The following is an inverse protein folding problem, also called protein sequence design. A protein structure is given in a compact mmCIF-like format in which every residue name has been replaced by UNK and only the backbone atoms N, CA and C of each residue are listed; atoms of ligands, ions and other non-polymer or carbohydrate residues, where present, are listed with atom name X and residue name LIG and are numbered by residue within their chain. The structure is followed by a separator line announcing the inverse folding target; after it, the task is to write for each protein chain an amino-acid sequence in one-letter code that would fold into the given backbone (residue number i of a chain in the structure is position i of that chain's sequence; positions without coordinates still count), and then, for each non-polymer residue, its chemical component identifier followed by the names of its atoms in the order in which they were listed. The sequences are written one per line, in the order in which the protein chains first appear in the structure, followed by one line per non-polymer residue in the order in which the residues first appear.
data_IF_655488847855
#
_entry.id   IF_655488847855
#
_cell.length_a   1.000
_cell.length_b   1.000
_cell.length_c   1.000
_cell.angle_alpha   90.00
_cell.angle_beta   90.00
_cell.angle_gamma   90.00
#
_symmetry.space_group_name_H-M   'P 1'
#
loop_
_entity.id
_entity.type
_entity.pdbx_description
1 polymer ?
#
# COMPACT_ATOMS: atom_id res chain seq x y z
N UNK A 1 -0.54 5.26 9.81
CA UNK A 1 0.21 5.72 8.74
C UNK A 1 -0.50 4.22 7.75
N UNK A 2 0.92 2.90 8.30
CA UNK A 2 0.59 1.32 7.49
C UNK A 2 -0.98 0.83 7.68
N UNK A 3 -1.11 1.45 9.01
CA UNK A 3 -2.44 0.37 9.59
C UNK A 3 -3.84 1.02 9.33
N UNK A 4 -3.63 2.39 8.67
CA UNK A 4 -4.68 3.38 7.84
C UNK A 4 -5.15 2.62 6.38
N UNK A 5 -3.85 2.18 5.50
CA UNK A 5 -4.00 1.83 4.50
C UNK A 5 -4.73 0.56 4.14
N UNK A 6 -5.99 0.86 3.23
CA UNK A 6 -6.70 -0.63 3.04
C UNK A 6 -6.88 -1.26 2.29
N UNK A 7 -5.71 -1.44 1.71
CA UNK A 7 -5.18 -2.19 0.41
C UNK A 7 -4.20 -3.05 0.99
N UNK A 8 -3.22 -2.99 2.05
CA UNK A 8 -2.38 -3.65 3.09
C UNK A 8 -3.49 -4.30 3.80
N UNK A 9 -4.39 -4.13 4.03
CA UNK A 9 -5.57 -5.12 5.44
C UNK A 9 -5.96 -5.80 4.30
N UNK A 10 -6.46 -5.45 3.35
CA UNK A 10 -6.93 -6.32 2.34
C UNK A 10 -5.96 -7.84 1.89
N UNK A 11 -4.55 -7.64 1.60
CA UNK A 11 -3.67 -8.18 1.22
C UNK A 11 -3.53 -9.12 2.70
N UNK A 12 -3.17 -8.79 3.92
CA UNK A 12 -3.17 -8.86 5.11
C UNK A 12 -4.10 -10.23 5.32
N UNK A 13 -5.48 -9.85 5.19
CA UNK A 13 -6.61 -10.84 5.28
C UNK A 13 -6.67 -11.81 4.20
N UNK A 14 -5.79 -11.44 3.12
CA UNK A 14 -6.12 -12.93 1.74
C UNK A 14 -4.84 -13.87 2.02
N UNK A 15 -4.12 -13.24 2.72
CA UNK A 15 -2.68 -13.88 2.90
C UNK A 15 -2.80 -15.27 4.62
N UNK A 16 -4.03 -14.43 5.19
CA UNK A 16 -4.31 -15.20 6.32
C UNK A 16 -5.67 -16.02 6.00
N UNK A 17 -6.34 -16.05 5.39
CA UNK A 17 -7.07 -16.71 4.58
C UNK A 17 -6.50 -17.41 3.57
N UNK A 18 -5.68 -17.74 3.39
CA UNK A 18 -5.22 -18.43 2.78
C UNK A 18 -3.91 -19.16 3.34
N UNK A 19 -3.56 -18.80 4.22
CA UNK A 19 -3.12 -19.81 5.95
C UNK A 19 -3.91 -21.06 6.22
N UNK A 20 -5.28 -20.38 6.10
CA UNK A 20 -6.41 -20.84 6.76
C UNK A 20 -6.80 -22.25 5.66
N UNK A 21 -6.88 -21.55 4.75
CA UNK A 21 -7.66 -22.64 3.45
C UNK A 21 -6.23 -23.84 3.35
N UNK A 22 -5.31 -23.70 2.85
CA UNK A 22 -3.85 -24.33 2.92
C UNK A 22 -3.95 -25.40 4.58
N UNK A 23 -4.92 -25.30 4.98
CA UNK A 23 -4.58 -26.53 6.46
C UNK A 23 -3.57 -25.92 7.36
N UNK A 24 -2.54 -25.12 7.11
CA UNK A 24 -0.68 -25.10 7.35
C UNK A 24 -1.48 -24.58 9.48
N UNK A 25 -2.03 -25.04 9.75
CA UNK A 25 -2.29 -25.14 10.97
C UNK A 25 -1.51 -26.14 11.24
N UNK A 26 -0.29 -26.16 12.41
CA UNK A 26 0.68 -26.67 12.79
C UNK A 26 0.33 -28.40 13.02
N UNK A 27 -1.23 -28.67 13.06
CA UNK A 27 -1.34 -30.24 13.48
C UNK A 27 -1.29 -31.27 12.32
N UNK A 28 -1.33 -30.94 11.07
CA UNK A 28 -1.94 -31.52 9.84
C UNK A 28 -0.40 -32.30 9.43
N UNK A 29 0.64 -32.08 10.41
CA UNK A 29 2.08 -33.22 10.71
C UNK A 29 2.08 -34.35 10.99
N UNK A 30 0.79 -34.89 11.96
CA UNK A 30 0.64 -35.91 12.43
C UNK A 30 -0.34 -36.91 12.30
N UNK A 31 -1.58 -36.71 12.16
CA UNK A 31 -3.01 -37.25 13.22
C UNK A 31 -3.82 -37.20 11.48
N UNK A 32 -3.67 -38.47 10.74
CA UNK A 32 -5.19 -38.84 10.17
C UNK A 32 -5.01 -40.12 10.03
N UNK A 33 -4.66 -41.10 11.25
CA UNK A 33 -4.75 -42.85 11.26
C UNK A 33 -5.16 -42.89 12.41
N UNK A 34 -7.02 -42.66 12.58
CA UNK A 34 -7.63 -43.49 13.65
C UNK A 34 -9.06 -43.48 13.38
N UNK A 35 -8.93 -44.79 12.55
CA UNK A 35 -10.18 -45.30 12.76
C UNK A 35 -11.06 -46.23 13.29
N UNK A 36 -11.83 -46.35 14.41
CA UNK A 36 -12.33 -47.09 15.09
C UNK A 36 -13.51 -47.96 14.87
N UNK A 37 -13.44 -49.22 13.87
CA UNK A 37 -14.97 -49.74 13.60
C UNK A 37 -14.88 -50.81 14.38
N UNK A 38 -16.53 -51.26 14.84
CA UNK A 38 -16.60 -53.09 15.10
C UNK A 38 -16.06 -53.48 14.18
N UNK A 39 -15.34 -54.69 14.52
CA UNK A 39 -15.59 -55.94 13.32
C UNK A 39 -15.87 -57.12 14.20
N UNK A 40 -17.27 -57.74 13.39
CA UNK A 40 -17.61 -59.11 13.38
C UNK A 40 -17.01 -60.27 12.78
N UNK A 41 -16.00 -60.97 13.16
CA UNK A 41 -15.50 -61.70 11.94
C UNK A 41 -16.31 -63.14 12.62
N UNK A 42 -17.01 -64.08 11.21
CA UNK A 42 -17.28 -65.47 11.48
C UNK A 42 -16.05 -65.78 11.14
N UNK A 43 -15.36 -66.62 12.13
CA UNK A 43 -14.57 -68.02 11.79
C UNK A 43 -15.34 -68.89 12.58
N UNK A 44 -15.72 -69.48 12.08
CA UNK A 44 -16.24 -71.32 12.93
C UNK A 44 -17.24 -72.12 11.87
N UNK A 45 -17.06 -73.31 11.79
CA UNK A 45 -18.80 -74.11 11.49
C UNK A 45 -20.25 -73.88 12.25
N UNK A 46 -21.26 -74.07 11.60
CA UNK A 46 -22.72 -73.80 12.41
C UNK A 46 -22.74 -74.00 13.67
N UNK A 47 -22.20 -73.22 14.80
CA UNK A 47 -22.21 -73.32 16.35
C UNK A 47 -21.31 -72.72 17.02
N UNK A 48 -20.77 -72.40 16.76
CA UNK A 48 -19.51 -71.39 17.73
C UNK A 48 -19.73 -69.61 17.95
N UNK A 49 -19.74 -69.62 19.08
CA UNK A 49 -19.74 -68.21 20.23
C UNK A 49 -19.10 -66.70 19.87
N UNK A 50 -19.87 -66.15 19.57
CA UNK A 50 -18.76 -64.70 18.92
C UNK A 50 -17.83 -64.27 19.87
N UNK A 51 -16.68 -64.23 18.81
CA UNK A 51 -15.31 -63.07 19.68
C UNK A 51 -15.10 -62.25 19.31
N UNK A 52 -15.93 -61.33 20.38
CA UNK A 52 -15.33 -59.71 19.97
C UNK A 52 -14.00 -59.82 20.16
N UNK A 53 -13.75 -58.69 18.98
CA UNK A 53 -12.23 -58.50 19.07
C UNK A 53 -11.94 -56.68 18.79
N UNK A 54 -11.21 -56.37 19.19
CA UNK A 54 -11.02 -54.57 19.42
C UNK A 54 -9.99 -54.80 17.66
N UNK A 55 -10.17 -54.23 16.79
CA UNK A 55 -8.85 -54.64 15.44
C UNK A 55 -8.37 -53.20 15.71
N UNK A 56 -7.20 -53.00 15.77
CA UNK A 56 -6.83 -51.62 15.44
C UNK A 56 -5.53 -52.00 14.18
N UNK A 57 -5.89 -51.48 13.41
CA UNK A 57 -5.64 -51.10 11.89
C UNK A 57 -4.24 -50.01 12.03
N UNK A 58 -2.92 -50.28 11.74
CA UNK A 58 -2.25 -49.34 12.18
C UNK A 58 -1.71 -48.84 10.45
N UNK A 59 -2.02 -48.14 9.57
CA UNK A 59 -1.48 -48.05 8.48
C UNK A 59 -0.13 -47.05 8.49
N UNK A 60 0.81 -47.87 7.93
CA UNK A 60 1.77 -47.13 7.55
C UNK A 60 2.39 -46.90 6.31
N UNK A 61 1.97 -45.58 6.00
CA UNK A 61 2.10 -44.82 4.71
C UNK A 61 3.05 -45.06 3.64
N UNK A 62 3.88 -45.94 3.23
CA UNK A 62 5.11 -46.26 2.24
C UNK A 62 5.32 -45.50 1.44
N UNK A 63 4.57 -44.53 1.30
CA UNK A 63 4.35 -43.50 -0.17
C UNK A 63 4.13 -42.09 0.23
N UNK A 64 5.06 -40.94 -0.03
CA UNK A 64 5.28 -39.99 0.49
C UNK A 64 4.19 -38.62 -0.29
N UNK A 65 3.36 -39.55 -0.75
CA UNK A 65 2.00 -38.78 -1.92
C UNK A 65 1.22 -36.90 -0.97
N UNK A 66 1.18 -36.96 0.18
CA UNK A 66 1.25 -35.60 0.79
C UNK A 66 2.82 -34.46 0.45
N UNK A 67 3.89 -35.09 1.05
CA UNK A 67 5.10 -34.02 0.34
C UNK A 67 4.76 -33.29 -0.88
N UNK A 68 4.17 -33.62 -1.93
CA UNK A 68 4.60 -32.26 -2.83
C UNK A 68 2.96 -31.46 -2.48
N UNK A 69 2.17 -32.22 -2.44
CA UNK A 69 1.00 -30.92 -2.09
C UNK A 69 1.20 -30.45 -0.91
N UNK A 70 1.86 -30.41 0.12
CA UNK A 70 2.30 -30.14 1.65
C UNK A 70 3.23 -28.49 0.96
N UNK A 71 4.06 -29.32 -0.06
CA UNK A 71 5.77 -27.78 -0.36
C UNK A 71 5.22 -27.47 -1.44
N UNK A 72 3.64 -27.54 -2.12
CA UNK A 72 3.15 -26.81 -3.29
C UNK A 72 1.84 -25.29 -2.34
N UNK A 73 1.72 -26.08 -0.97
CA UNK A 73 1.06 -25.36 -0.45
C UNK A 73 1.54 -24.12 0.36
N UNK A 74 3.11 -24.12 0.81
CA UNK A 74 4.07 -23.67 1.26
C UNK A 74 4.65 -22.86 0.43
N UNK A 75 4.92 -23.12 -0.67
CA UNK A 75 5.00 -22.25 -1.98
C UNK A 75 4.61 -20.93 -2.58
N UNK A 76 3.28 -21.54 -2.23
CA UNK A 76 1.96 -20.90 -2.65
C UNK A 76 1.82 -19.76 -1.44
N UNK A 77 1.91 -20.00 -0.36
CA UNK A 77 1.74 -19.06 1.26
C UNK A 77 2.85 -17.86 1.00
N UNK A 78 4.21 -18.61 0.68
CA UNK A 78 5.57 -17.82 0.53
C UNK A 78 5.51 -17.20 -0.53
N UNK A 79 4.87 -17.25 -1.96
CA UNK A 79 4.69 -16.30 -2.57
C UNK A 79 3.73 -15.04 -2.35
N UNK A 80 3.02 -15.71 -1.48
CA UNK A 80 1.29 -14.48 -0.66
C UNK A 80 2.29 -13.32 -0.04
N UNK A 81 3.05 -14.02 0.80
CA UNK A 81 4.40 -13.66 1.91
C UNK A 81 5.04 -12.13 1.50
N UNK A 82 5.68 -12.65 -0.08
CA UNK A 82 6.81 -12.11 -0.55
C UNK A 82 6.27 -10.87 -1.11
N UNK A 83 4.61 -11.56 -2.05
CA UNK A 83 3.93 -10.32 -2.65
C UNK A 83 3.57 -9.40 -1.58
N UNK A 84 3.05 -9.04 -0.42
CA UNK A 84 2.61 -8.69 0.89
C UNK A 84 3.82 -7.70 1.24
N UNK A 85 4.96 -8.05 1.65
CA UNK A 85 6.29 -7.27 1.54
C UNK A 85 6.53 -6.07 0.41
N UNK A 86 6.26 -6.82 -0.50
CA UNK A 86 6.81 -6.01 -1.38
C UNK A 86 5.71 -4.62 -1.63
N UNK A 87 4.54 -5.09 -1.61
CA UNK A 87 3.97 -4.24 -1.13
C UNK A 87 3.89 -2.73 -0.27
N UNK A 88 4.32 -3.75 0.64
CA UNK A 88 4.73 -2.85 1.86
C UNK A 88 5.65 -1.57 1.65
N UNK A 89 6.25 -2.36 0.55
CA UNK A 89 8.10 -1.62 0.30
C UNK A 89 7.45 -0.65 -0.60
N UNK A 90 6.43 -0.63 -1.55
CA UNK A 90 6.20 -0.08 -2.66
C UNK A 90 5.45 1.42 -1.96
N UNK A 91 4.90 1.12 -1.34
CA UNK A 91 3.48 1.38 -0.63
C UNK A 91 4.42 2.93 0.64
N UNK A 92 5.51 2.37 1.32
CA UNK A 92 6.99 3.47 2.25
C UNK A 92 7.31 4.09 0.58
N UNK A 93 7.38 3.28 -0.37
CA UNK A 93 8.28 4.72 -1.11
C UNK A 93 6.90 5.39 -1.92
N UNK A 94 5.73 5.18 -2.29
CA UNK A 94 5.02 5.93 -2.72
C UNK A 94 4.67 7.17 -1.99
N UNK A 95 4.28 7.01 -0.46
CA UNK A 95 4.57 7.46 0.69
C UNK A 95 5.41 8.55 0.95
N UNK A 96 6.02 8.40 1.00
CA UNK A 96 8.00 9.14 1.30
C UNK A 96 8.11 10.13 0.22
N UNK A 97 7.73 9.45 -1.38
CA UNK A 97 7.51 10.35 -2.70
C UNK A 97 6.77 11.67 -2.48
N UNK A 98 5.50 11.28 -2.26
CA UNK A 98 4.39 12.27 -1.97
C UNK A 98 4.43 13.01 -0.84
N UNK A 99 5.15 12.96 0.03
CA UNK A 99 5.54 13.89 1.00
C UNK A 99 6.63 14.19 0.80
N UNK A 100 7.68 14.16 0.33
CA UNK A 100 8.86 15.13 -0.96
C UNK A 100 8.28 16.19 -1.02
N UNK A 101 7.35 15.90 -2.17
CA UNK A 101 6.53 16.55 -3.01
C UNK A 101 5.58 17.49 -2.82
N UNK A 102 4.86 17.24 -1.34
CA UNK A 102 4.27 17.97 -0.69
C UNK A 102 5.50 19.33 0.34
N UNK A 103 5.99 18.74 0.65
CA UNK A 103 7.24 19.95 1.28
C UNK A 103 7.93 20.45 0.31
N UNK A 104 8.26 20.17 -0.68
CA UNK A 104 9.05 21.32 -1.89
C UNK A 104 7.90 21.98 -2.22
N UNK A 105 6.55 21.74 -2.63
CA UNK A 105 5.46 22.44 -2.69
C UNK A 105 5.06 23.68 -2.20
N UNK A 106 5.76 23.36 -0.98
CA UNK A 106 4.89 24.05 0.08
C UNK A 106 6.26 25.13 0.37
N UNK A 107 7.56 24.88 0.56
CA UNK A 107 8.57 25.45 0.41
C UNK A 107 8.64 26.72 -0.68
N UNK A 108 8.19 26.05 -1.70
CA UNK A 108 8.14 27.05 -2.88
C UNK A 108 6.97 28.04 -2.85
N UNK A 109 5.81 27.38 -2.52
CA UNK A 109 4.81 28.15 -2.65
C UNK A 109 5.06 29.44 -1.26
N UNK A 110 5.92 28.86 -0.38
CA UNK A 110 6.11 29.95 0.82
C UNK A 110 7.23 31.04 0.39
N UNK A 111 8.22 30.36 -0.68
CA UNK A 111 8.88 31.53 -0.84
C UNK A 111 8.45 32.86 -1.88
N UNK A 112 7.45 32.18 -2.48
CA UNK A 112 7.07 33.07 -3.60
C UNK A 112 6.05 34.42 -2.60
N UNK A 113 5.34 33.84 -1.73
CA UNK A 113 4.16 34.52 -0.79
C UNK A 113 5.31 35.40 0.25
N UNK A 114 6.27 34.83 0.79
CA UNK A 114 7.08 35.96 1.80
C UNK A 114 8.26 36.92 1.10
N UNK A 115 8.70 36.24 -0.04
CA UNK A 115 9.97 36.61 -0.80
C UNK A 115 9.42 37.65 -1.98
N UNK A 116 8.80 36.90 -2.95
CA UNK A 116 9.27 37.18 -4.34
C UNK A 116 8.25 38.01 -4.32
N UNK A 117 7.05 38.00 -4.32
CA UNK A 117 5.46 39.00 -4.72
C UNK A 117 6.19 39.94 -3.94
N UNK A 118 6.29 40.18 -3.02
CA UNK A 118 6.24 41.59 -1.66
C UNK A 118 7.52 42.46 -2.62
N UNK A 119 8.70 41.65 -3.05
CA UNK A 119 9.92 41.99 -3.83
C UNK A 119 9.58 42.88 -4.90
N UNK A 120 8.55 42.52 -5.65
CA UNK A 120 8.52 42.63 -7.10
C UNK A 120 7.54 44.08 -6.65
N UNK A 121 6.84 44.04 -5.74
CA UNK A 121 5.79 45.30 -5.25
C UNK A 121 6.31 45.91 -4.90
N UNK A 122 7.38 46.00 -4.18
CA UNK A 122 8.30 47.13 -4.23
C UNK A 122 9.37 47.85 -4.52
N UNK A 123 9.76 47.09 -5.82
CA UNK A 123 10.38 47.60 -6.99
C UNK A 123 9.25 48.39 -7.94
N UNK A 124 8.01 47.89 -7.67
CA UNK A 124 7.11 48.64 -8.75
C UNK A 124 7.01 49.91 -7.94
N UNK A 125 6.67 49.88 -7.19
CA UNK A 125 6.18 51.67 -6.22
C UNK A 125 7.66 52.18 -5.87
N UNK A 126 8.89 51.69 -6.20
CA UNK A 126 10.37 52.28 -6.29
C UNK A 126 9.83 53.17 -7.55
N UNK A 127 9.59 51.98 -8.55
CA UNK A 127 9.95 52.71 -10.58
C UNK A 127 9.07 53.71 -10.65
N UNK A 128 7.77 53.41 -9.82
CA UNK A 128 6.51 55.12 -9.71
C UNK A 128 6.80 56.08 -9.07
N UNK A 129 8.24 55.94 -7.77
CA UNK A 129 8.65 57.12 -7.40
C UNK A 129 9.68 58.01 -8.18
N UNK A 130 10.33 56.90 -9.10
CA UNK A 130 11.29 57.34 -10.08
C UNK A 130 10.79 57.88 -11.22
N UNK A 131 9.71 57.37 -11.67
CA UNK A 131 8.50 57.98 -12.71
C UNK A 131 7.97 59.73 -12.53
N UNK A 132 7.71 59.87 -11.45
CA UNK A 132 7.19 60.83 -11.15
C UNK A 132 8.58 61.95 -10.87
N UNK A 133 10.17 61.32 -10.16
CA UNK A 133 11.27 61.79 -11.04
C UNK A 133 11.68 62.13 -12.27
N UNK A 134 11.35 61.54 -13.04
CA UNK A 134 11.02 62.03 -14.43
C UNK A 134 13.06 61.24 -14.77
N UNK A 135 13.11 60.07 -13.79
CA UNK A 135 14.39 59.38 -13.79
C UNK A 135 14.11 58.08 -14.84
N UNK A 136 12.92 57.93 -14.98
CA UNK A 136 12.63 56.56 -15.36
C UNK A 136 11.69 56.29 -16.70
N UNK A 137 11.60 55.47 -18.14
CA UNK A 137 10.81 55.71 -18.86
C UNK A 137 9.46 55.40 -18.42
N UNK A 138 8.07 55.47 -18.79
CA UNK A 138 6.72 54.78 -18.60
C UNK A 138 6.72 53.43 -18.76
N UNK A 139 7.38 53.30 -20.10
CA UNK A 139 7.62 51.67 -20.53
C UNK A 139 8.30 50.73 -19.02
N UNK A 140 9.43 51.24 -18.53
CA UNK A 140 9.75 50.46 -17.57
C UNK A 140 9.03 50.44 -16.03
N UNK A 141 8.36 51.10 -16.27
CA UNK A 141 7.31 50.92 -15.30
C UNK A 141 6.30 49.88 -15.32
N UNK A 142 6.01 50.48 -16.63
CA UNK A 142 4.06 49.38 -17.31
C UNK A 142 5.43 48.21 -17.00
N UNK A 143 6.93 48.05 -17.54
CA UNK A 143 7.53 46.32 -17.20
C UNK A 143 7.30 45.48 -15.81
N UNK A 144 8.09 46.63 -15.05
CA UNK A 144 7.25 46.04 -13.52
C UNK A 144 6.61 45.97 -13.02
N UNK A 145 5.02 46.81 -13.93
CA UNK A 145 3.78 46.35 -13.22
C UNK A 145 3.38 45.07 -14.11
N UNK A 146 3.73 44.87 -15.23
CA UNK A 146 3.84 43.50 -15.67
C UNK A 146 4.58 42.30 -15.39
N UNK A 147 5.45 42.61 -14.71
CA UNK A 147 5.95 41.46 -13.48
C UNK A 147 5.63 41.03 -12.51
N UNK A 148 5.30 42.31 -11.60
CA UNK A 148 4.62 42.27 -10.28
C UNK A 148 3.32 40.79 -10.74
N UNK A 149 2.46 41.63 -11.61
CA UNK A 149 1.13 40.99 -11.79
C UNK A 149 1.69 39.62 -12.39
N UNK A 150 3.00 38.70 -12.78
CA UNK A 150 2.91 37.56 -13.11
C UNK A 150 3.44 37.10 -12.17
N UNK A 151 3.97 38.03 -10.93
CA UNK A 151 4.79 36.86 -9.93
C UNK A 151 3.24 36.69 -9.05
N UNK A 152 2.22 37.30 -8.85
CA UNK A 152 1.25 37.09 -8.22
C UNK A 152 0.50 35.64 -9.17
N UNK A 153 0.24 35.79 -10.36
CA UNK A 153 -0.39 34.98 -11.35
C UNK A 153 0.90 33.36 -11.08
N UNK A 154 2.24 33.79 -10.91
CA UNK A 154 2.86 32.67 -10.48
C UNK A 154 2.60 31.79 -9.06
N UNK A 155 2.35 32.63 -8.24
CA UNK A 155 2.45 32.61 -6.65
C UNK A 155 0.69 31.21 -6.77
N UNK A 156 0.28 32.39 -7.21
CA UNK A 156 -1.63 31.55 -7.34
C UNK A 156 -1.65 29.94 -8.06
N UNK A 157 -0.72 29.87 -8.90
CA UNK A 157 -0.10 28.17 -9.54
C UNK A 157 0.68 27.24 -8.49
N UNK A 158 1.84 28.13 -8.02
CA UNK A 158 2.49 27.90 -6.62
C UNK A 158 1.51 26.96 -5.33
N UNK A 159 0.84 27.24 -5.41
CA UNK A 159 -0.31 27.56 -4.38
C UNK A 159 -1.17 26.27 -4.75
N UNK A 160 -1.80 26.62 -5.71
CA UNK A 160 -2.31 25.51 -6.36
C UNK A 160 -1.58 24.19 -6.36
N UNK A 161 -0.75 23.69 -6.99
CA UNK A 161 0.00 22.70 -6.80
C UNK A 161 0.69 22.20 -5.03
N UNK A 162 0.60 22.83 -4.67
CA UNK A 162 0.58 22.78 -3.01
C UNK A 162 -0.37 22.08 -2.86
N UNK A 163 -1.86 22.77 -3.01
CA UNK A 163 -3.19 22.33 -2.62
C UNK A 163 -3.12 20.86 -2.85
N UNK A 164 -2.98 20.16 -4.56
CA UNK A 164 -2.60 19.55 -5.30
C UNK A 164 -1.95 18.30 -4.72
N UNK A 165 -0.33 18.39 -4.24
CA UNK A 165 0.60 17.91 -3.71
C UNK A 165 -0.23 17.24 -2.56
N UNK A 166 -0.84 18.10 -1.28
CA UNK A 166 -1.75 17.96 -0.09
C UNK A 166 -2.53 17.15 -0.29
N UNK A 167 -3.28 17.07 -1.36
CA UNK A 167 -4.20 15.97 -1.73
C UNK A 167 -3.92 14.28 -2.45
N UNK A 168 -2.71 14.61 -2.77
CA UNK A 168 -1.93 13.28 -3.00
C UNK A 168 -0.98 12.66 -1.90
N UNK A 169 -1.03 13.37 -1.14
CA UNK A 169 -0.28 13.09 0.38
C UNK A 169 -1.29 11.90 0.71
N UNK A 170 -2.45 12.93 0.81
CA UNK A 170 -3.57 12.49 1.74
C UNK A 170 -4.20 11.12 1.52
N UNK A 171 -4.48 10.91 -0.25
CA UNK A 171 -4.54 9.84 -0.73
C UNK A 171 -3.80 8.80 -0.97
N UNK A 172 -2.51 9.16 -0.55
CA UNK A 172 -1.06 8.18 -0.57
C UNK A 172 -1.18 7.09 0.93
N UNK A 173 -2.14 7.97 1.63
CA UNK A 173 -1.70 7.52 3.03
C UNK A 173 -3.40 6.49 3.17
N UNK A 174 -4.22 6.59 2.15
CA UNK A 174 -5.78 5.57 2.51
C UNK A 174 -5.63 4.74 1.67
N UNK A 175 -4.86 4.94 0.47
CA UNK A 175 -5.22 3.97 -0.77
C UNK A 175 -3.91 4.13 -1.96
N UNK A 176 -3.90 3.16 -2.59
CA UNK A 176 -2.75 3.23 -3.44
C UNK A 176 -3.51 4.00 -4.65
N UNK A 177 -2.46 5.19 -5.47
CA UNK A 177 -2.86 5.91 -5.78
C UNK A 177 -3.17 5.53 -7.32
N UNK A 178 -2.31 4.63 -7.62
CA UNK A 178 -2.91 3.86 -9.33
C UNK A 178 -3.69 3.34 -9.30
N UNK A 179 -4.87 2.85 -8.08
CA UNK A 179 -6.09 1.79 -7.89
C UNK A 179 -6.83 2.89 -8.27
N UNK A 180 -7.01 4.49 -8.46
CA UNK A 180 -7.87 5.48 -8.45
C UNK A 180 -7.97 5.69 -9.96
N UNK A 181 -6.61 6.14 -10.53
CA UNK A 181 -6.54 6.06 -12.29
C UNK A 181 -6.92 5.36 -12.72
N UNK A 182 -7.14 4.24 -12.47
CA UNK A 182 -7.36 3.22 -13.44
C UNK A 182 -9.22 3.32 -13.53
N UNK A 183 -9.46 3.90 -13.51
CA UNK A 183 -11.20 4.27 -13.34
C UNK A 183 -11.78 5.19 -14.51
N UNK A 184 -10.93 5.89 -14.72
CA UNK A 184 -11.14 6.52 -16.47
C UNK A 184 -11.04 6.16 -17.98
#
# INVERSE_FOLDING_TARGET
AFEQRLDLQAMRLETQNLAKRLGLTKVTRFINVFEIGPARVLEGRRGDDYKKGIDLSFELPLFDWGGAKVARAEASYMKAVNRTAQMLIDTQSEIRVAHNHYLASYEIAKQYRDEIVPLRKKVLDENQLRYNGMLVSPFELFSSARAQVDSVNIYIKKLNAFWLAEAELQMSMIASVNLIEGNE
#
